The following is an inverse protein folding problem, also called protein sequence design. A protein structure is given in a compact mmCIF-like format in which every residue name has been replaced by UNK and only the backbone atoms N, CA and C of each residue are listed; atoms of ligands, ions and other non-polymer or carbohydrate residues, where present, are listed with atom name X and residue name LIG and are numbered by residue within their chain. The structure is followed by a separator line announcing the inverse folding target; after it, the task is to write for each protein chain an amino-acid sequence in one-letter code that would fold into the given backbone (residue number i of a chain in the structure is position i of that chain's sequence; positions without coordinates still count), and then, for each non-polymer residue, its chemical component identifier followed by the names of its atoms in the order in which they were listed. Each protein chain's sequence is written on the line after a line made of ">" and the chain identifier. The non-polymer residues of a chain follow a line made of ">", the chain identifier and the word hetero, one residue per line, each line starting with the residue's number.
data_IF_346409084835
#
_entry.id   IF_346409084835
#
_cell.length_a   1.000
_cell.length_b   1.000
_cell.length_c   1.000
_cell.angle_alpha   90.00
_cell.angle_beta   90.00
_cell.angle_gamma   90.00
#
_symmetry.space_group_name_H-M   'P 1'
#
loop_
_entity.id
_entity.type
_entity.pdbx_description
1 polymer ?
#
# COMPACT_ATOMS: atom_id res chain seq x y z
N UNK A 1 39.38 -8.90 21.66
CA UNK A 1 38.43 -8.65 20.48
C UNK A 1 38.03 -6.87 21.61
N UNK A 2 38.31 -5.27 20.81
CA UNK A 2 38.47 -4.82 22.00
C UNK A 2 37.42 -3.76 21.24
N UNK A 3 36.87 -3.41 22.88
CA UNK A 3 35.87 -2.51 23.16
C UNK A 3 35.84 -1.54 22.29
N UNK A 4 37.15 -0.81 22.04
CA UNK A 4 36.86 0.31 21.37
C UNK A 4 36.29 0.51 19.82
N UNK A 5 36.61 -0.82 18.78
CA UNK A 5 36.41 -1.13 18.35
C UNK A 5 34.47 -1.39 17.91
N UNK A 6 33.96 -1.82 18.89
CA UNK A 6 32.74 -1.41 19.38
C UNK A 6 32.12 -0.12 19.04
N UNK A 7 32.43 0.89 19.62
CA UNK A 7 32.29 2.20 20.30
C UNK A 7 32.23 2.84 19.15
N UNK A 8 33.51 2.75 17.95
CA UNK A 8 33.37 3.41 16.59
C UNK A 8 32.29 3.07 15.18
N UNK A 9 31.97 1.54 15.57
CA UNK A 9 30.79 1.11 14.77
C UNK A 9 29.38 1.55 15.44
N UNK A 10 29.13 1.66 16.90
CA UNK A 10 27.99 2.55 17.14
C UNK A 10 28.28 3.89 16.61
N UNK A 11 28.78 3.85 16.40
CA UNK A 11 29.11 5.85 15.93
C UNK A 11 28.48 6.19 14.58
N UNK A 12 28.71 4.42 13.71
CA UNK A 12 27.96 4.79 12.04
C UNK A 12 26.73 5.08 12.14
N UNK A 13 25.83 4.55 13.34
CA UNK A 13 24.81 4.35 13.59
C UNK A 13 23.94 5.32 14.48
N UNK A 14 24.58 6.19 15.59
CA UNK A 14 24.24 7.21 16.35
C UNK A 14 24.06 8.46 15.06
N UNK A 15 24.58 8.50 13.53
CA UNK A 15 24.51 9.65 13.07
C UNK A 15 23.08 9.66 12.00
N UNK A 16 22.27 8.00 12.21
CA UNK A 16 20.79 8.32 11.46
C UNK A 16 20.33 8.37 12.53
N UNK A 17 20.55 8.84 13.57
CA UNK A 17 19.31 8.88 14.65
C UNK A 17 19.43 10.28 15.30
N UNK A 18 19.99 11.40 14.62
CA UNK A 18 20.13 12.74 15.14
C UNK A 18 18.84 13.15 14.34
N UNK A 19 17.81 13.67 14.53
CA UNK A 19 17.38 14.40 13.05
C UNK A 19 17.34 15.51 13.54
N UNK A 20 19.05 16.11 13.51
CA UNK A 20 19.11 17.14 13.04
C UNK A 20 20.40 17.77 12.09
N UNK A 21 19.98 17.30 10.75
CA UNK A 21 20.18 18.23 9.67
C UNK A 21 19.70 18.24 8.44
N UNK A 22 18.53 18.83 7.87
CA UNK A 22 17.79 18.85 6.86
C UNK A 22 19.13 20.01 6.18
N UNK A 23 20.27 19.90 6.66
CA UNK A 23 21.41 20.83 5.54
C UNK A 23 22.47 19.94 5.03
N UNK A 24 22.40 18.41 5.12
CA UNK A 24 23.32 17.59 4.35
C UNK A 24 22.44 17.31 2.58
N UNK A 25 22.64 19.00 1.99
CA UNK A 25 23.01 19.35 0.87
C UNK A 25 24.64 19.52 0.09
N UNK A 26 25.11 18.90 0.04
CA UNK A 26 25.98 19.18 -0.92
C UNK A 26 27.05 17.71 -0.86
N UNK A 27 27.31 16.53 -1.64
CA UNK A 27 28.51 15.37 -1.68
C UNK A 27 27.14 15.56 -3.54
N UNK A 28 27.91 14.97 -4.24
CA UNK A 28 27.93 15.09 -5.19
C UNK A 28 27.94 13.44 -5.46
N UNK A 29 26.90 12.69 -5.30
CA UNK A 29 26.68 10.81 -5.65
C UNK A 29 25.72 10.57 -5.22
N UNK A 30 24.23 10.88 -5.22
CA UNK A 30 23.11 10.46 -4.23
C UNK A 30 23.08 9.57 -3.28
N UNK A 31 22.78 9.65 -2.16
CA UNK A 31 22.22 9.22 -0.95
C UNK A 31 20.91 9.61 -1.20
N UNK A 32 19.95 8.61 -1.71
CA UNK A 32 18.89 8.65 -1.79
C UNK A 32 18.16 9.04 -0.98
N UNK A 33 16.89 10.40 -0.44
CA UNK A 33 16.41 10.46 1.12
C UNK A 33 14.89 9.35 1.45
N UNK A 34 15.17 8.66 1.89
CA UNK A 34 14.09 7.84 2.27
C UNK A 34 13.29 8.46 2.96
N UNK A 35 11.92 7.75 3.08
CA UNK A 35 11.07 8.19 4.40
C UNK A 35 11.30 8.05 5.21
N UNK A 36 10.75 8.56 6.46
CA UNK A 36 11.41 8.17 8.16
C UNK A 36 9.98 7.07 8.40
N UNK A 37 9.05 6.41 7.92
CA UNK A 37 8.46 5.20 8.02
C UNK A 37 9.18 4.03 7.06
N UNK A 38 10.02 4.63 5.55
CA UNK A 38 11.04 3.69 5.13
C UNK A 38 11.75 3.13 6.21
N UNK A 39 12.64 4.36 6.65
CA UNK A 39 13.37 3.73 7.56
C UNK A 39 13.43 2.84 8.92
N UNK A 40 12.29 3.19 9.36
CA UNK A 40 11.21 2.52 10.41
C UNK A 40 11.28 0.91 9.84
N UNK A 41 10.52 1.03 8.85
CA UNK A 41 10.50 -0.57 8.28
C UNK A 41 12.11 -1.45 8.23
N UNK A 42 12.84 -0.70 7.90
CA UNK A 42 13.95 -1.37 7.47
C UNK A 42 14.75 -1.72 8.56
N UNK A 43 14.63 -0.86 9.91
CA UNK A 43 15.25 -0.84 11.19
C UNK A 43 14.38 -1.86 11.85
N UNK A 44 13.00 -1.65 11.49
CA UNK A 44 12.06 -3.03 12.10
C UNK A 44 12.42 -4.77 11.82
N UNK A 45 12.75 -4.47 10.20
CA UNK A 45 13.56 -5.80 10.01
C UNK A 45 15.01 -6.05 10.00
N UNK A 46 15.82 -5.19 10.17
CA UNK A 46 17.20 -5.78 11.06
C UNK A 46 17.27 -6.16 12.63
N UNK A 47 15.66 -5.32 13.05
CA UNK A 47 15.55 -5.63 14.58
C UNK A 47 15.59 -7.70 14.76
N UNK A 48 14.15 -7.81 13.75
CA UNK A 48 14.30 -8.87 13.77
C UNK A 48 15.44 -9.72 13.35
N UNK A 49 15.79 -9.52 12.68
CA UNK A 49 16.78 -10.40 12.16
C UNK A 49 18.25 -10.62 13.37
N UNK A 50 18.24 -9.66 14.12
CA UNK A 50 19.16 -9.92 15.28
C UNK A 50 18.63 -10.88 16.37
N UNK A 51 17.47 -10.78 16.60
CA UNK A 51 16.40 -11.24 17.62
C UNK A 51 16.59 -12.60 16.97
N UNK A 52 15.96 -13.27 15.82
CA UNK A 52 16.25 -14.77 15.73
C UNK A 52 17.70 -14.84 15.29
N UNK A 53 19.03 -14.37 15.08
CA UNK A 53 19.86 -14.58 15.08
C UNK A 53 20.82 -15.06 16.88
N UNK A 54 20.36 -14.36 17.63
CA UNK A 54 20.50 -14.70 19.35
C UNK A 54 19.82 -15.53 19.51
N UNK A 55 18.41 -15.53 19.19
CA UNK A 55 17.03 -16.43 19.81
C UNK A 55 17.12 -17.72 19.30
N UNK A 56 17.36 -18.23 17.65
CA UNK A 56 17.55 -19.48 17.23
C UNK A 56 18.33 -19.81 16.42
N UNK A 57 19.63 -18.79 16.14
CA UNK A 57 21.21 -19.60 15.29
C UNK A 57 21.68 -19.71 16.60
N UNK A 58 22.45 -19.08 17.62
CA UNK A 58 23.12 -19.58 18.37
C UNK A 58 23.86 -18.37 18.25
N UNK A 59 24.61 -17.34 17.29
CA UNK A 59 25.46 -16.97 16.76
C UNK A 59 26.51 -16.04 17.88
N UNK A 60 26.36 -16.78 19.52
CA UNK A 60 26.85 -16.17 20.31
C UNK A 60 26.90 -14.22 20.82
N UNK A 61 26.08 -13.99 19.71
CA UNK A 61 25.70 -12.25 20.04
C UNK A 61 24.87 -12.08 21.47
N UNK A 62 24.99 -11.42 22.11
CA UNK A 62 24.55 -10.78 23.25
C UNK A 62 23.53 -10.37 23.53
N UNK A 63 23.57 -9.09 22.54
CA UNK A 63 22.17 -8.48 22.56
C UNK A 63 21.89 -7.58 21.14
N UNK A 64 21.00 -7.12 21.09
CA UNK A 64 20.66 -6.76 19.66
C UNK A 64 21.13 -5.20 18.99
N UNK A 65 21.77 -4.67 18.57
CA UNK A 65 22.68 -3.76 18.45
C UNK A 65 21.15 -2.38 17.69
N UNK A 66 20.11 -2.86 16.96
CA UNK A 66 18.85 -1.98 16.64
C UNK A 66 18.40 -1.75 17.98
N UNK A 67 18.34 -1.81 19.30
CA UNK A 67 17.30 -1.29 19.91
C UNK A 67 18.40 -0.21 21.10
N UNK A 68 19.14 -0.24 20.35
CA UNK A 68 19.99 1.27 20.90
C UNK A 68 20.22 2.47 19.90
N UNK A 69 18.94 1.96 18.99
CA UNK A 69 18.69 3.63 17.84
C UNK A 69 17.78 4.38 17.91
N UNK A 70 17.84 5.55 17.91
CA UNK A 70 16.73 6.09 18.06
C UNK A 70 15.89 6.14 16.63
N UNK A 71 14.44 5.76 16.72
CA UNK A 71 14.28 5.39 15.34
C UNK A 71 13.28 6.93 15.05
N UNK A 72 13.55 7.67 14.29
CA UNK A 72 12.61 8.50 13.40
C UNK A 72 11.03 8.93 14.39
N UNK A 73 10.79 9.90 14.35
CA UNK A 73 9.54 10.36 14.56
C UNK A 73 8.51 9.76 13.60
N UNK A 74 7.23 8.60 13.85
CA UNK A 74 6.30 8.48 12.80
C UNK A 74 5.72 9.95 12.24
N UNK A 75 5.52 10.02 11.26
CA UNK A 75 5.27 11.14 9.79
C UNK A 75 4.22 10.99 10.56
N UNK A 76 2.98 12.41 10.22
CA UNK A 76 1.77 12.68 10.32
C UNK A 76 1.09 11.80 9.38
N UNK A 77 -0.07 11.23 10.36
CA UNK A 77 -0.96 10.08 9.67
C UNK A 77 -1.66 10.95 8.53
N UNK A 78 -2.07 10.14 7.21
CA UNK A 78 -2.80 10.75 6.22
C UNK A 78 -4.28 10.74 6.76
N UNK A 79 -4.91 12.13 7.23
CA UNK A 79 -6.12 12.34 7.38
C UNK A 79 -7.17 13.23 6.76
N UNK A 80 -6.15 13.01 5.66
CA UNK A 80 -7.51 14.48 4.96
C UNK A 80 -8.11 13.92 4.15
N UNK A 81 -9.90 14.38 4.04
CA UNK A 81 -10.36 13.97 3.19
C UNK A 81 -10.57 14.87 2.17
N UNK A 82 -11.07 14.30 1.06
CA UNK A 82 -11.07 15.55 -0.12
C UNK A 82 -12.29 16.68 0.61
N UNK A 83 -12.04 17.81 -0.40
CA UNK A 83 -13.13 18.76 -0.17
C UNK A 83 -14.15 18.11 -1.47
N UNK A 84 -15.57 18.61 -1.43
CA UNK A 84 -16.07 18.75 -2.24
C UNK A 84 -16.04 19.47 -3.60
N UNK A 85 -15.21 20.71 -3.53
CA UNK A 85 -14.49 21.24 -4.79
C UNK A 85 -13.76 20.24 -5.58
N UNK A 86 -12.28 19.79 -4.59
CA UNK A 86 -11.88 18.91 -5.11
C UNK A 86 -12.25 17.23 -5.50
N UNK A 87 -13.71 16.77 -4.96
CA UNK A 87 -14.45 15.59 -5.40
C UNK A 87 -14.60 16.00 -7.03
N UNK A 88 -15.60 16.95 -7.15
CA UNK A 88 -16.10 17.71 -8.48
C UNK A 88 -14.69 17.64 -9.61
N UNK A 89 -13.72 18.30 -9.07
CA UNK A 89 -12.12 18.45 -10.10
C UNK A 89 -11.75 16.80 -10.43
N UNK A 90 -11.78 16.25 -9.94
CA UNK A 90 -11.31 14.56 -9.70
C UNK A 90 -12.30 14.35 -10.87
N UNK A 91 -13.75 14.06 -10.48
CA UNK A 91 -14.00 13.54 -11.33
C UNK A 91 -13.82 13.93 -12.69
N UNK A 92 -14.38 15.35 -13.10
CA UNK A 92 -14.25 15.85 -14.14
C UNK A 92 -13.02 15.57 -14.85
N UNK A 93 -11.61 15.65 -14.57
CA UNK A 93 -10.71 14.98 -14.58
C UNK A 93 -10.75 13.32 -15.29
N UNK A 94 -11.22 13.13 -14.48
CA UNK A 94 -11.40 11.23 -14.79
C UNK A 94 -12.58 11.05 -16.05
N UNK A 95 -13.80 12.18 -15.95
CA UNK A 95 -14.46 12.01 -17.18
C UNK A 95 -13.67 12.10 -18.48
N UNK A 96 -12.48 12.98 -18.64
CA UNK A 96 -12.16 13.84 -19.74
C UNK A 96 -10.76 12.50 -20.12
N UNK A 97 -10.82 11.30 -19.17
CA UNK A 97 -9.84 10.09 -19.94
C UNK A 97 -10.21 9.40 -20.55
N UNK A 98 -10.00 8.81 -21.67
CA UNK A 98 -10.30 7.79 -22.82
C UNK A 98 -11.00 6.47 -22.01
N UNK A 99 -10.75 5.96 -20.86
CA UNK A 99 -10.73 4.82 -20.46
C UNK A 99 -11.87 4.86 -19.57
N UNK A 100 -13.45 4.43 -20.21
CA UNK A 100 -14.62 4.59 -19.15
C UNK A 100 -14.31 3.56 -17.35
N UNK A 101 -13.45 2.60 -17.64
CA UNK A 101 -13.34 2.01 -16.51
C UNK A 101 -12.93 2.63 -15.43
N UNK A 102 -11.81 3.88 -15.42
CA UNK A 102 -11.26 4.41 -14.80
C UNK A 102 -12.63 5.26 -13.87
N UNK A 103 -13.16 5.95 -14.81
CA UNK A 103 -14.78 6.50 -13.91
C UNK A 103 -15.09 5.92 -13.29
N UNK A 104 -15.68 4.39 -12.97
CA UNK A 104 -16.46 3.99 -12.90
C UNK A 104 -15.72 3.19 -11.76
N UNK A 105 -14.06 2.61 -11.67
CA UNK A 105 -13.23 2.60 -10.37
C UNK A 105 -13.34 3.99 -9.35
N UNK A 106 -12.96 5.26 -9.84
CA UNK A 106 -12.97 6.57 -8.81
C UNK A 106 -14.41 6.71 -8.55
N UNK A 107 -15.52 6.34 -8.85
CA UNK A 107 -16.39 6.44 -8.44
C UNK A 107 -17.00 5.87 -7.37
N UNK A 108 -16.72 4.15 -7.39
CA UNK A 108 -16.91 2.87 -6.58
C UNK A 108 -15.89 3.36 -5.19
N UNK A 109 -14.69 3.67 -5.55
CA UNK A 109 -13.84 3.92 -4.99
C UNK A 109 -14.17 5.42 -3.71
N UNK A 110 -14.53 5.98 -4.19
CA UNK A 110 -15.67 7.37 -3.52
C UNK A 110 -16.58 7.05 -2.37
N UNK A 111 -17.48 5.83 -2.77
CA UNK A 111 -19.11 5.69 -2.26
C UNK A 111 -18.88 4.68 -1.69
N UNK A 112 -17.69 3.41 -1.42
CA UNK A 112 -17.79 2.03 -0.95
C UNK A 112 -16.35 2.70 0.23
N UNK A 113 -15.15 3.30 -0.27
CA UNK A 113 -14.14 3.19 0.81
C UNK A 113 -13.34 1.82 0.33
N UNK A 114 -13.80 1.34 -0.48
CA UNK A 114 -12.57 0.06 -0.65
C UNK A 114 -11.37 0.19 -0.74
N UNK A 115 -10.56 -1.05 -1.03
CA UNK A 115 -9.29 -0.73 -1.13
C UNK A 115 -8.75 -0.97 -2.50
N UNK A 116 -8.34 0.19 -3.25
CA UNK A 116 -7.88 -0.41 -4.74
C UNK A 116 -7.79 -1.83 -5.38
N UNK A 117 -7.06 -2.55 -4.89
CA UNK A 117 -6.66 -3.46 -4.87
C UNK A 117 -7.82 -4.71 -4.61
N UNK A 118 -9.34 -4.20 -3.78
CA UNK A 118 -10.08 -5.10 -3.52
C UNK A 118 -11.47 -4.35 -5.18
N UNK A 119 -10.93 -3.63 -5.32
CA UNK A 119 -11.97 -2.88 -6.44
C UNK A 119 -11.12 -3.34 -8.04
N UNK A 120 -9.67 -3.46 -7.93
CA UNK A 120 -9.39 -4.28 -9.33
C UNK A 120 -9.49 -5.56 -9.41
N UNK A 121 -9.25 -6.03 -8.80
CA UNK A 121 -9.38 -7.93 -8.26
C UNK A 121 -11.36 -8.77 -8.10
N UNK A 122 -11.65 -7.42 -8.40
CA UNK A 122 -13.68 -7.92 -8.14
C UNK A 122 -13.97 -8.56 -9.60
N UNK A 123 -14.61 -9.84 -9.07
CA UNK A 123 -14.88 -10.63 -9.87
C UNK A 123 -16.68 -10.42 -10.40
N UNK A 124 -17.67 -10.47 -11.31
CA UNK A 124 -18.72 -10.35 -11.66
C UNK A 124 -19.84 -10.96 -10.01
N UNK A 125 -19.27 -12.20 -10.43
CA UNK A 125 -20.42 -13.05 -9.15
C UNK A 125 -19.72 -12.57 -7.60
N UNK A 126 -19.35 -11.72 -7.56
CA UNK A 126 -18.83 -11.12 -5.97
C UNK A 126 -19.94 -9.79 -6.01
N UNK A 127 -20.71 -8.99 -6.97
CA UNK A 127 -21.26 -7.74 -7.34
C UNK A 127 -23.34 -8.36 -7.41
N UNK A 128 -23.61 -8.28 -6.25
CA UNK A 128 -25.09 -8.49 -6.48
C UNK A 128 -25.81 -6.76 -6.64
N UNK A 129 -26.26 -6.48 -7.50
CA UNK A 129 -26.62 -5.27 -7.95
C UNK A 129 -28.11 -5.20 -7.61
N UNK A 130 -28.98 -6.40 -7.44
CA UNK A 130 -30.22 -6.43 -7.25
C UNK A 130 -30.09 -6.16 -5.40
N UNK A 131 -29.42 -6.92 -4.98
CA UNK A 131 -29.70 -7.06 -3.37
C UNK A 131 -28.82 -5.39 -2.67
N UNK A 132 -28.08 -5.12 -4.10
CA UNK A 132 -26.49 -3.66 -3.89
C UNK A 132 -25.75 -4.10 -2.51
N UNK A 133 -25.07 -5.41 -2.60
CA UNK A 133 -23.92 -5.88 -1.97
C UNK A 133 -22.68 -6.65 -2.18
N UNK A 134 -21.64 -6.02 -2.32
CA UNK A 134 -20.29 -6.70 -2.92
C UNK A 134 -19.84 -7.43 -1.95
N UNK A 135 -19.45 -8.81 -2.37
CA UNK A 135 -18.84 -9.62 -1.51
C UNK A 135 -17.09 -10.17 -1.63
N UNK A 136 -16.44 -9.21 -0.39
CA UNK A 136 -15.41 -9.09 -0.82
C UNK A 136 -14.60 -10.62 -0.34
N UNK A 137 -13.92 -11.58 -1.48
CA UNK A 137 -13.73 -12.74 -0.59
C UNK A 137 -12.33 -13.02 -0.48
N UNK A 138 -11.16 -12.04 -0.50
CA UNK A 138 -9.72 -11.90 -0.68
C UNK A 138 -9.08 -11.07 -0.55
N UNK A 139 -8.62 -10.55 0.23
CA UNK A 139 -7.27 -9.97 0.60
C UNK A 139 -6.29 -11.01 1.81
N UNK A 140 -4.92 -10.78 1.28
CA UNK A 140 -3.92 -11.04 1.96
C UNK A 140 -3.84 -10.94 3.54
N UNK A 141 -4.62 -9.92 4.42
CA UNK A 141 -5.25 -9.95 5.66
C UNK A 141 -6.02 -9.78 5.82
N UNK A 142 -7.52 -9.59 5.31
CA UNK A 142 -8.52 -9.42 5.71
C UNK A 142 -9.27 -9.94 5.75
N UNK A 143 -10.36 -10.58 6.23
CA UNK A 143 -11.21 -11.77 6.35
C UNK A 143 -12.24 -11.63 5.44
N UNK A 144 -13.10 -11.97 5.05
CA UNK A 144 -13.87 -12.13 4.13
C UNK A 144 -15.37 -11.44 4.69
N UNK A 145 -15.33 -10.00 4.03
CA UNK A 145 -16.64 -8.87 4.08
C UNK A 145 -17.46 -8.66 3.14
N UNK A 146 -19.04 -8.25 3.16
CA UNK A 146 -19.87 -7.58 2.89
C UNK A 146 -20.13 -6.72 2.48
N UNK A 147 -19.69 -5.83 1.47
CA UNK A 147 -19.90 -3.98 1.59
C UNK A 147 -20.99 -3.42 1.08
N UNK A 148 -21.93 -3.05 1.76
CA UNK A 148 -23.10 -2.39 0.82
C UNK A 148 -22.98 -1.52 -0.04
N UNK A 149 -23.65 -1.65 -0.71
CA UNK A 149 -23.91 -0.35 -2.34
C UNK A 149 -24.60 0.93 -2.08
N UNK A 150 -24.03 2.30 -1.70
CA UNK A 150 -25.01 3.26 -2.30
C UNK A 150 -25.63 3.24 -3.34
N UNK A 151 -26.43 3.68 -4.03
CA UNK A 151 -27.36 3.98 -5.23
C UNK A 151 -26.41 4.34 -6.84
N UNK A 152 -25.28 5.22 -6.00
CA UNK A 152 -24.40 5.79 -7.18
C UNK A 152 -23.60 4.68 -7.33
N UNK A 153 -22.89 4.25 -6.60
CA UNK A 153 -22.32 2.68 -6.36
C UNK A 153 -22.33 1.66 -7.28
N UNK A 154 -24.26 1.28 -6.74
CA UNK A 154 -25.07 0.82 -7.78
C UNK A 154 -25.25 0.74 -9.23
N UNK A 155 -25.25 2.11 -9.51
CA UNK A 155 -25.58 3.10 -11.03
C UNK A 155 -24.08 2.38 -11.30
N UNK A 156 -22.91 2.47 -10.87
CA UNK A 156 -21.63 2.55 -11.77
C UNK A 156 -21.48 1.18 -11.82
N UNK A 157 -21.69 0.38 -10.98
CA UNK A 157 -21.52 -1.21 -11.01
C UNK A 157 -22.61 -1.59 -11.91
N UNK A 158 -23.46 -1.04 -12.63
CA UNK A 158 -24.77 -1.45 -13.63
C UNK A 158 -24.14 -1.22 -14.66
N UNK A 159 -23.35 -0.16 -14.64
CA UNK A 159 -22.90 0.89 -16.11
C UNK A 159 -21.52 -0.67 -16.61
N UNK A 160 -20.72 -0.35 -15.72
CA UNK A 160 -19.50 -1.06 -15.66
C UNK A 160 -19.58 -2.59 -16.04
N UNK A 161 -20.76 -3.47 -15.83
CA UNK A 161 -21.38 -4.75 -15.75
C UNK A 161 -21.65 -4.92 -17.43
N UNK A 162 -22.56 -3.48 -17.39
CA UNK A 162 -23.39 -3.64 -19.01
C UNK A 162 -21.88 -3.28 -20.33
N UNK A 163 -20.79 -2.91 -19.87
CA UNK A 163 -19.74 -2.23 -20.89
C UNK A 163 -19.66 -3.94 -22.00
N UNK A 164 -19.92 -3.30 -23.55
CA UNK A 164 -19.46 -4.64 -24.47
C UNK A 164 -18.47 -5.27 -25.00
N UNK A 165 -17.23 -4.29 -24.62
CA UNK A 165 -16.00 -4.49 -24.70
C UNK A 165 -15.42 -5.59 -23.85
N UNK A 166 -16.03 -6.42 -23.24
CA UNK A 166 -15.76 -7.48 -22.13
C UNK A 166 -14.64 -8.77 -23.21
N UNK A 167 -13.72 -9.14 -22.73
CA UNK A 167 -13.15 -10.05 -22.90
C UNK A 167 -13.47 -11.40 -22.69
N UNK A 168 -14.17 -12.57 -23.44
CA UNK A 168 -15.08 -13.46 -23.08
C UNK A 168 -14.05 -14.33 -21.92
N UNK A 169 -12.90 -14.51 -21.61
CA UNK A 169 -12.45 -15.30 -21.06
C UNK A 169 -12.33 -14.52 -19.57
N UNK A 170 -12.97 -12.96 -19.54
CA UNK A 170 -12.66 -12.67 -18.16
C UNK A 170 -13.70 -12.23 -17.42
N UNK A 171 -13.03 -12.82 -16.24
CA UNK A 171 -14.38 -13.14 -15.01
C UNK A 171 -14.37 -11.61 -14.19
N UNK A 172 -13.35 -10.81 -14.67
CA UNK A 172 -13.65 -9.34 -13.63
C UNK A 172 -14.45 -7.82 -14.14
N UNK A 173 -14.75 -7.66 -13.31
CA UNK A 173 -15.64 -6.34 -13.49
C UNK A 173 -14.72 -5.91 -13.80
N UNK A 174 -13.45 -5.32 -13.98
CA UNK A 174 -12.74 -4.24 -14.57
C UNK A 174 -11.27 -4.66 -15.20
N UNK A 175 -11.63 -4.64 -16.46
CA UNK A 175 -10.77 -5.67 -17.17
C UNK A 175 -9.81 -4.09 -18.15
N UNK A 176 -8.25 -3.90 -17.70
CA UNK A 176 -7.95 -3.12 -18.37
C UNK A 176 -6.08 -3.62 -18.32
N UNK A 177 -5.53 -2.85 -19.30
CA UNK A 177 -3.82 -3.18 -19.52
C UNK A 177 -3.07 -2.91 -17.67
N UNK A 178 -3.56 -3.94 -17.21
CA UNK A 178 -3.17 -3.82 -15.64
C UNK A 178 -1.95 -4.32 -16.06
N UNK A 179 -0.57 -4.10 -15.96
CA UNK A 179 0.61 -5.16 -15.98
C UNK A 179 0.17 -6.25 -15.34
N UNK A 180 0.44 -7.45 -15.61
CA UNK A 180 -0.44 -8.51 -15.22
C UNK A 180 0.29 -9.00 -13.38
N UNK A 181 -0.05 -8.64 -12.22
CA UNK A 181 0.07 -8.98 -11.13
C UNK A 181 0.20 -10.14 -10.59
N UNK A 182 1.20 -10.75 -11.14
CA UNK A 182 1.09 -12.43 -11.25
C UNK A 182 0.22 -13.32 -11.07
N UNK A 183 -0.62 -13.91 -11.07
CA UNK A 183 -1.59 -14.66 -11.02
C UNK A 183 -0.62 -16.02 -11.17
N UNK A 184 -1.02 -16.69 -9.98
CA UNK A 184 0.06 -18.08 -10.31
C UNK A 184 -1.05 -19.07 -11.16
N UNK A 185 -0.33 -19.48 -12.22
CA UNK A 185 -1.25 -20.65 -13.06
C UNK A 185 -1.06 -22.03 -11.90
N UNK A 186 -2.52 -22.58 -12.94
CA UNK A 186 -3.02 -23.80 -11.72
C UNK A 186 -2.00 -25.12 -12.42
N UNK A 187 -1.20 -25.74 -11.74
CA UNK A 187 -0.82 -26.47 -12.14
C UNK A 187 -1.51 -27.85 -12.72
#
# INVERSE_FOLDING_TARGET
>A
MNSAENVRRCLLIRHLSHGEDFRLNRCPGSVDHYSNNTVRLELALLSHLFTVAIQEWGLGLTFNPVLNIRKPSPGEGRDRRLTADEERKLIAAVKKHSNPMLNWIVRIALETGMRSSEITTLRRGQVDVARRIVRLLDTKNTQPRTAPLTTDATAAFREALANPIRPLDSDLVFFGDLPPVLVPLPS
#
